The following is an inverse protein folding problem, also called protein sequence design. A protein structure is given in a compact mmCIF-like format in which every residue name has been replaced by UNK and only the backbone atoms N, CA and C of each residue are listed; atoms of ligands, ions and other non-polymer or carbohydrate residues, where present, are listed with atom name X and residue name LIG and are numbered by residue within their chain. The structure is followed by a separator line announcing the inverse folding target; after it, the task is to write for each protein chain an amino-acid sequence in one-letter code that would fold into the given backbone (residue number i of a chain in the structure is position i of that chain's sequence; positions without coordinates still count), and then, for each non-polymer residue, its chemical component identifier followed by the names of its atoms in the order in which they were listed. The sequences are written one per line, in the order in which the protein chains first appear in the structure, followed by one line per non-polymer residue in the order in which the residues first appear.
data_IF_766724746746
#
_entry.id   IF_766724746746
#
_cell.length_a   1.000
_cell.length_b   1.000
_cell.length_c   1.000
_cell.angle_alpha   90.00
_cell.angle_beta   90.00
_cell.angle_gamma   90.00
#
_symmetry.space_group_name_H-M   'P 1'
#
loop_
_entity.id
_entity.type
_entity.pdbx_description
1 polymer ?
#
# COMPACT_ATOMS: atom_id res chain seq x y z
N UNK A 1 -35.02 16.16 -3.22
CA UNK A 1 -33.99 15.41 -3.01
C UNK A 1 -33.40 15.21 -1.77
N UNK A 2 -34.02 14.33 -1.19
CA UNK A 2 -33.41 13.93 0.10
C UNK A 2 -31.88 14.24 0.30
N UNK A 3 -31.13 14.77 0.89
CA UNK A 3 -29.54 14.70 1.06
C UNK A 3 -29.59 13.60 2.37
N UNK A 4 -28.34 13.26 1.95
CA UNK A 4 -27.56 12.03 2.62
C UNK A 4 -27.09 12.64 3.93
N UNK A 5 -27.34 13.67 4.18
CA UNK A 5 -27.09 14.48 5.51
C UNK A 5 -27.86 14.55 6.54
N UNK A 6 -29.08 14.42 6.06
CA UNK A 6 -30.61 13.89 6.73
C UNK A 6 -30.36 12.52 7.58
N UNK A 7 -29.60 11.66 7.28
CA UNK A 7 -29.53 10.76 8.07
C UNK A 7 -28.63 10.48 8.90
N UNK A 8 -27.84 11.27 9.74
CA UNK A 8 -26.96 11.52 10.58
C UNK A 8 -27.08 10.10 11.67
N UNK A 9 -28.36 10.19 11.92
CA UNK A 9 -28.67 9.90 13.52
C UNK A 9 -28.49 7.93 12.86
N UNK A 10 -29.33 8.09 12.12
CA UNK A 10 -29.27 6.48 11.19
C UNK A 10 -27.86 5.80 10.92
N UNK A 11 -27.19 6.72 10.21
CA UNK A 11 -25.93 6.59 9.92
C UNK A 11 -25.18 5.79 11.49
N UNK A 12 -25.30 6.83 12.64
CA UNK A 12 -24.49 6.31 13.91
C UNK A 12 -25.39 5.82 14.37
N UNK A 13 -26.51 5.28 14.31
CA UNK A 13 -26.95 3.69 14.86
C UNK A 13 -26.42 2.71 14.09
N UNK A 14 -26.34 2.36 12.85
CA UNK A 14 -25.32 1.69 12.11
C UNK A 14 -24.14 1.57 12.14
N UNK A 15 -23.46 2.75 12.11
CA UNK A 15 -21.96 2.68 12.87
C UNK A 15 -22.06 1.92 14.10
N UNK A 16 -22.80 2.31 14.81
CA UNK A 16 -22.19 1.58 16.84
C UNK A 16 -22.76 -0.04 16.40
N UNK A 17 -23.65 -0.36 15.75
CA UNK A 17 -24.06 -1.62 15.65
C UNK A 17 -23.29 -2.46 14.93
N UNK A 18 -22.29 -1.87 14.19
CA UNK A 18 -21.07 -2.63 13.22
C UNK A 18 -19.75 -2.77 14.40
N UNK A 19 -19.84 -1.41 14.82
CA UNK A 19 -18.74 -1.42 16.43
C UNK A 19 -18.62 -2.60 17.28
N UNK A 20 -19.78 -2.81 17.79
CA UNK A 20 -20.35 -3.72 18.54
C UNK A 20 -20.30 -5.02 18.49
N UNK A 21 -21.08 -5.29 16.80
CA UNK A 21 -20.62 -6.90 16.22
C UNK A 21 -19.09 -7.49 16.34
N UNK A 22 -18.05 -6.33 15.85
CA UNK A 22 -17.08 -6.47 15.70
C UNK A 22 -16.23 -6.23 16.83
N UNK A 23 -16.40 -5.65 17.95
CA UNK A 23 -16.22 -5.76 19.60
C UNK A 23 -16.53 -7.45 20.51
N UNK A 24 -17.89 -7.54 19.56
CA UNK A 24 -18.62 -9.24 20.20
C UNK A 24 -17.54 -10.46 19.86
N UNK A 25 -17.18 -9.63 18.62
CA UNK A 25 -16.61 -11.01 17.28
C UNK A 25 -17.26 -12.27 16.86
N UNK A 26 -16.56 -13.29 16.22
CA UNK A 26 -17.23 -14.20 15.96
C UNK A 26 -18.02 -15.37 16.77
N UNK A 27 -18.53 -16.18 16.46
CA UNK A 27 -19.37 -16.72 17.85
C UNK A 27 -18.94 -17.61 18.88
N UNK A 28 -17.11 -17.48 18.82
CA UNK A 28 -16.04 -18.62 19.33
C UNK A 28 -15.48 -17.13 20.14
N UNK A 29 -16.10 -15.97 20.08
CA UNK A 29 -15.54 -14.70 20.58
C UNK A 29 -14.05 -14.22 19.93
N UNK A 30 -14.07 -14.88 19.22
CA UNK A 30 -12.38 -14.29 18.07
C UNK A 30 -12.52 -13.00 17.22
N UNK A 31 -11.13 -12.41 16.83
CA UNK A 31 -11.46 -11.09 16.15
C UNK A 31 -12.25 -11.97 14.72
N UNK A 32 -13.07 -11.34 13.79
CA UNK A 32 -13.27 -11.20 12.61
C UNK A 32 -12.04 -11.29 11.37
N UNK A 33 -11.68 -12.04 10.80
CA UNK A 33 -10.64 -12.34 9.76
C UNK A 33 -10.71 -11.48 8.21
N UNK A 34 -11.99 -12.04 8.00
CA UNK A 34 -12.76 -10.85 7.25
C UNK A 34 -14.38 -10.92 7.50
N UNK A 35 -15.02 -9.70 7.21
CA UNK A 35 -14.33 -8.47 6.43
C UNK A 35 -13.28 -7.87 7.41
N UNK A 36 -12.84 -7.31 7.11
CA UNK A 36 -11.62 -5.88 7.86
C UNK A 36 -12.35 -4.76 8.74
N UNK A 37 -12.44 -4.42 9.58
CA UNK A 37 -12.83 -3.20 10.09
C UNK A 37 -12.13 -1.85 9.82
N UNK A 38 -12.32 -1.24 9.28
CA UNK A 38 -11.68 0.23 8.74
C UNK A 38 -12.20 1.12 9.25
N UNK A 39 -11.90 1.82 9.92
CA UNK A 39 -12.46 3.10 10.43
C UNK A 39 -11.63 4.62 10.16
N UNK A 40 -12.38 5.13 9.37
CA UNK A 40 -12.27 6.47 9.15
C UNK A 40 -12.12 7.76 10.07
N UNK A 41 -11.38 8.43 10.47
CA UNK A 41 -10.98 8.93 11.41
C UNK A 41 -10.49 10.60 11.13
N UNK A 42 -11.64 11.73 10.99
CA UNK A 42 -10.80 13.00 11.67
C UNK A 42 -10.54 14.14 12.84
N UNK A 43 -9.82 14.80 12.58
CA UNK A 43 -9.90 15.37 14.14
C UNK A 43 -11.61 15.96 14.80
N UNK A 44 -12.01 16.63 13.30
CA UNK A 44 -13.55 16.84 13.70
C UNK A 44 -14.37 16.09 14.11
N UNK A 45 -14.27 14.79 13.54
CA UNK A 45 -15.42 14.06 13.99
C UNK A 45 -15.10 13.12 15.42
N UNK A 46 -13.87 13.44 15.77
CA UNK A 46 -13.51 12.81 16.91
C UNK A 46 -14.08 13.76 17.76
N UNK A 47 -13.76 14.91 18.13
CA UNK A 47 -14.68 15.84 18.81
C UNK A 47 -16.32 15.90 18.53
N UNK A 48 -16.83 15.59 17.20
CA UNK A 48 -18.05 16.13 17.27
C UNK A 48 -19.21 14.95 17.82
N UNK A 49 -18.53 13.23 17.77
CA UNK A 49 -19.32 12.19 17.72
C UNK A 49 -18.41 11.06 18.56
N UNK A 50 -17.55 12.17 19.66
CA UNK A 50 -17.17 11.47 20.76
C UNK A 50 -17.12 9.86 21.82
N UNK A 51 -18.57 10.11 21.79
CA UNK A 51 -19.50 9.00 22.39
C UNK A 51 -18.89 7.51 21.75
N UNK A 52 -19.36 7.83 19.74
CA UNK A 52 -19.49 7.09 19.07
C UNK A 52 -17.83 6.80 19.30
N UNK A 53 -16.70 7.08 18.62
CA UNK A 53 -15.51 6.72 18.95
C UNK A 53 -14.94 5.90 20.17
N UNK A 54 -15.61 6.57 21.26
CA UNK A 54 -15.80 5.34 22.34
C UNK A 54 -15.27 4.23 22.51
N UNK A 55 -16.74 3.71 21.63
CA UNK A 55 -17.00 2.46 21.22
C UNK A 55 -15.55 1.50 20.49
N UNK A 56 -15.19 2.26 19.56
CA UNK A 56 -13.93 2.07 19.22
C UNK A 56 -12.66 1.94 19.51
N UNK A 57 -12.65 2.91 20.56
CA UNK A 57 -11.55 2.96 21.49
C UNK A 57 -11.91 1.60 22.28
N UNK A 58 -12.78 0.97 22.76
CA UNK A 58 -13.15 -0.18 23.93
C UNK A 58 -12.73 -0.97 22.38
N UNK A 59 -13.35 -1.76 21.25
CA UNK A 59 -12.89 -2.87 20.19
C UNK A 59 -11.45 -2.67 20.20
N UNK A 60 -10.76 -1.98 20.42
CA UNK A 60 -9.29 -1.64 19.86
C UNK A 60 -8.89 -1.89 21.06
N UNK A 61 -8.78 -1.86 22.06
CA UNK A 61 -8.87 -2.37 23.48
C UNK A 61 -8.96 -3.61 23.43
N UNK A 62 -9.61 -4.10 22.91
CA UNK A 62 -10.27 -5.67 23.46
C UNK A 62 -9.02 -6.40 22.11
N UNK A 63 -7.78 -5.66 21.76
CA UNK A 63 -7.51 -6.20 20.53
C UNK A 63 -7.68 -7.20 19.35
N UNK A 64 -9.23 -6.60 19.25
CA UNK A 64 -10.06 -7.24 18.25
C UNK A 64 -9.45 -5.79 16.88
N UNK A 65 -9.51 -6.43 15.66
CA UNK A 65 -8.69 -5.71 14.68
C UNK A 65 -9.03 -4.76 13.82
N UNK A 66 -9.30 -3.81 14.48
CA UNK A 66 -10.04 -2.51 13.90
C UNK A 66 -8.55 -1.52 13.15
N UNK A 67 -8.26 -1.25 11.90
CA UNK A 67 -7.60 -0.34 11.34
C UNK A 67 -8.07 1.23 11.21
N UNK A 68 -7.05 1.83 12.03
CA UNK A 68 -7.56 3.32 12.41
C UNK A 68 -6.99 4.21 10.68
N UNK A 69 -7.60 4.87 9.94
CA UNK A 69 -7.45 5.36 8.44
C UNK A 69 -7.83 7.32 8.88
N UNK A 70 -6.99 7.27 9.29
CA UNK A 70 -6.66 9.31 9.07
C UNK A 70 -7.60 9.85 7.88
N UNK A 71 -8.47 10.10 7.89
CA UNK A 71 -9.31 10.98 6.48
C UNK A 71 -8.47 12.17 6.49
N UNK A 72 -7.76 12.56 7.27
CA UNK A 72 -7.57 13.90 6.78
C UNK A 72 -5.92 14.44 5.47
N UNK A 73 -5.92 13.03 5.70
CA UNK A 73 -4.36 12.71 4.89
C UNK A 73 -4.86 12.03 3.54
N UNK A 74 -5.79 11.94 3.04
CA UNK A 74 -6.11 11.98 1.92
C UNK A 74 -5.44 12.27 0.49
N UNK A 75 -4.69 12.61 0.43
CA UNK A 75 -3.66 13.09 -0.30
C UNK A 75 -4.41 12.64 -2.33
N UNK A 76 -5.23 11.44 -2.01
CA UNK A 76 -6.63 10.83 -3.18
C UNK A 76 -7.42 12.42 -3.37
N UNK A 77 -7.04 13.15 -3.27
CA UNK A 77 -7.81 14.10 -3.66
C UNK A 77 -7.05 15.03 -5.21
N UNK A 78 -6.59 13.69 -5.83
CA UNK A 78 -6.52 13.93 -7.38
C UNK A 78 -7.65 14.80 -8.09
N UNK A 79 -7.74 15.96 -8.19
CA UNK A 79 -9.10 16.81 -8.60
C UNK A 79 -10.03 15.85 -9.61
N UNK A 80 -9.07 14.90 -10.45
CA UNK A 80 -9.50 13.92 -11.54
C UNK A 80 -10.54 12.93 -11.45
N UNK A 81 -10.23 12.52 -9.96
CA UNK A 81 -11.30 11.31 -9.39
C UNK A 81 -12.99 12.03 -8.86
N UNK A 82 -13.21 13.30 -9.12
CA UNK A 82 -14.43 13.98 -8.68
C UNK A 82 -15.29 14.20 -9.63
N UNK A 83 -15.97 13.23 -9.98
CA UNK A 83 -17.15 13.72 -11.18
C UNK A 83 -18.27 12.04 -11.02
N UNK A 84 -18.22 10.72 -9.68
CA UNK A 84 -19.57 10.12 -9.81
C UNK A 84 -19.44 9.87 -8.45
N UNK A 85 -20.90 9.46 -7.98
CA UNK A 85 -21.57 9.24 -6.66
C UNK A 85 -21.43 7.34 -6.88
N UNK A 86 -20.15 7.51 -6.76
CA UNK A 86 -19.74 5.86 -6.46
C UNK A 86 -17.87 5.52 -6.98
N UNK A 87 -17.48 5.17 -6.38
CA UNK A 87 -16.11 5.05 -6.47
C UNK A 87 -15.61 3.90 -7.34
N UNK A 88 -15.30 4.04 -7.94
CA UNK A 88 -14.86 3.06 -9.50
C UNK A 88 -13.97 2.98 -9.65
N UNK A 89 -12.33 2.62 -8.65
CA UNK A 89 -10.72 2.59 -8.57
C UNK A 89 -10.32 1.59 -8.00
N UNK A 90 -9.64 0.88 -8.36
CA UNK A 90 -8.90 -0.06 -7.74
C UNK A 90 -7.48 -0.26 -8.34
N UNK A 91 -6.28 -1.09 -7.60
CA UNK A 91 -4.83 -1.25 -8.07
C UNK A 91 -5.32 -2.66 -8.94
N UNK A 92 -5.22 -2.13 -10.25
CA UNK A 92 -5.45 -3.33 -11.12
C UNK A 92 -4.07 -4.25 -11.32
N UNK A 93 -3.06 -4.07 -10.97
CA UNK A 93 -2.22 -4.34 -10.97
C UNK A 93 -0.60 -3.84 -9.73
N UNK A 94 -0.14 -4.97 -9.13
CA UNK A 94 0.99 -4.09 -9.10
C UNK A 94 2.74 -5.22 -9.02
N UNK A 95 3.53 -4.40 -8.87
CA UNK A 95 5.00 -5.21 -9.07
C UNK A 95 5.93 -4.53 -8.19
N UNK A 96 6.49 -5.00 -7.78
CA UNK A 96 7.30 -5.03 -6.56
C UNK A 96 8.50 -5.14 -6.91
N UNK A 97 9.54 -4.48 -6.69
CA UNK A 97 11.39 -4.48 -6.71
C UNK A 97 11.72 -5.02 -5.12
N UNK A 98 12.78 -5.97 -5.80
CA UNK A 98 13.52 -5.90 -4.79
C UNK A 98 14.96 -5.08 -4.26
N UNK A 99 14.77 -4.29 -4.09
CA UNK A 99 16.10 -3.20 -3.63
C UNK A 99 17.33 -3.87 -3.16
N UNK A 100 17.22 -4.87 -2.06
CA UNK A 100 18.44 -5.16 -1.63
C UNK A 100 18.82 -6.01 -2.48
N UNK A 101 18.54 -6.81 -3.39
CA UNK A 101 19.29 -7.60 -4.85
C UNK A 101 19.41 -6.52 -5.40
N UNK A 102 19.28 -5.62 -5.96
CA UNK A 102 19.83 -4.64 -6.59
C UNK A 102 21.34 -4.32 -6.25
N UNK A 103 21.03 -4.02 -5.05
CA UNK A 103 22.45 -3.11 -3.93
C UNK A 103 23.33 -4.39 -4.07
N UNK A 104 23.14 -5.47 -3.75
CA UNK A 104 24.16 -6.90 -3.58
C UNK A 104 24.55 -6.92 -4.85
N UNK A 105 23.83 -6.84 -5.95
CA UNK A 105 24.32 -7.26 -7.47
C UNK A 105 25.51 -6.12 -7.91
N UNK A 106 24.92 -5.03 -7.79
CA UNK A 106 25.83 -3.45 -7.79
C UNK A 106 26.99 -3.09 -6.93
N UNK A 107 26.86 -3.66 -5.84
CA UNK A 107 27.81 -3.07 -4.79
C UNK A 107 28.32 -1.81 -4.70
N UNK A 108 27.91 -0.87 -5.24
CA UNK A 108 27.96 0.34 -5.58
C UNK A 108 26.56 1.47 -5.86
N UNK A 109 26.68 2.54 -4.82
CA UNK A 109 25.34 3.36 -5.01
C UNK A 109 25.53 3.82 -6.03
N UNK A 110 25.95 4.84 -7.12
CA UNK A 110 25.78 4.90 -8.42
C UNK A 110 25.24 3.89 -9.52
N UNK A 111 26.14 2.70 -9.68
CA UNK A 111 25.35 1.71 -10.16
C UNK A 111 24.00 0.92 -9.95
N UNK A 112 23.87 0.99 -8.77
CA UNK A 112 22.69 0.75 -7.96
C UNK A 112 21.45 1.41 -8.43
N UNK A 113 21.50 2.42 -8.07
CA UNK A 113 20.47 4.34 -8.73
C UNK A 113 20.46 3.38 -10.11
N UNK A 114 21.30 3.64 -11.19
CA UNK A 114 21.40 3.18 -12.91
C UNK A 114 20.40 2.19 -12.70
N UNK A 115 20.87 1.07 -11.91
CA UNK A 115 20.17 -0.24 -12.12
C UNK A 115 18.43 -0.46 -12.02
N UNK A 116 18.21 0.44 -10.69
CA UNK A 116 16.51 0.66 -9.96
C UNK A 116 15.96 1.46 -11.36
N UNK A 117 16.56 1.99 -11.95
CA UNK A 117 16.08 3.27 -12.94
C UNK A 117 15.75 2.46 -14.15
N UNK A 118 16.86 1.69 -14.66
CA UNK A 118 16.32 0.18 -15.39
C UNK A 118 15.11 -0.53 -15.08
N UNK A 119 15.12 -0.78 -13.64
CA UNK A 119 13.96 -1.84 -13.66
C UNK A 119 12.58 -1.09 -13.54
N UNK A 120 12.78 0.02 -12.99
CA UNK A 120 11.27 1.20 -13.11
C UNK A 120 10.81 1.15 -14.66
N UNK A 121 11.71 1.68 -15.46
CA UNK A 121 11.26 1.55 -17.01
C UNK A 121 10.95 0.02 -17.62
N UNK A 122 11.56 -0.93 -16.84
CA UNK A 122 10.63 -2.16 -17.46
C UNK A 122 9.43 -2.79 -17.03
N UNK A 123 9.22 -2.85 -15.60
CA UNK A 123 7.86 -2.28 -14.41
C UNK A 123 7.06 -1.33 -15.51
N UNK A 124 7.26 -0.43 -15.83
CA UNK A 124 6.28 0.62 -16.48
C UNK A 124 5.45 -0.39 -18.21
N UNK A 125 6.79 -0.96 -18.64
CA UNK A 125 6.40 -1.67 -19.97
C UNK A 125 5.46 -2.98 -19.27
N UNK A 126 5.57 -3.81 -18.18
CA UNK A 126 5.12 -4.36 -17.66
C UNK A 126 3.09 -4.18 -17.75
N UNK A 127 2.85 -2.94 -16.53
CA UNK A 127 1.96 -2.17 -16.39
C UNK A 127 1.51 -1.85 -17.28
N UNK A 128 1.99 -1.32 -18.37
CA UNK A 128 0.87 -0.97 -19.70
C UNK A 128 1.02 -2.21 -20.49
N UNK A 129 1.70 -3.13 -21.17
CA UNK A 129 1.20 -4.21 -21.17
C UNK A 129 0.00 -4.98 -20.74
N UNK A 130 -0.15 -4.76 -19.21
CA UNK A 130 -0.75 -5.37 -18.24
C UNK A 130 -2.54 -4.60 -18.60
N UNK A 131 -2.68 -3.45 -19.24
CA UNK A 131 -3.53 -2.44 -19.05
C UNK A 131 -4.10 -3.02 -20.75
N UNK A 132 -3.53 -3.24 -21.92
CA UNK A 132 -3.67 -3.30 -22.69
C UNK A 132 -3.97 -4.63 -22.98
N UNK A 133 -3.99 -5.65 -22.28
CA UNK A 133 -4.88 -7.14 -22.44
C UNK A 133 -5.95 -6.72 -21.55
N UNK A 134 -6.06 -6.42 -20.81
CA UNK A 134 -7.02 -5.71 -20.28
C UNK A 134 -8.41 -5.24 -20.53
N UNK A 135 -7.82 -4.31 -21.28
CA UNK A 135 -8.49 -3.50 -22.22
C UNK A 135 -9.50 -4.52 -23.32
N UNK A 136 -7.98 -5.15 -24.08
CA UNK A 136 -8.70 -6.16 -24.76
C UNK A 136 -9.78 -6.98 -24.44
N UNK A 137 -9.97 -7.63 -23.37
CA UNK A 137 -10.69 -8.44 -22.54
C UNK A 137 -12.15 -8.02 -22.24
N UNK A 138 -11.81 -6.92 -21.64
CA UNK A 138 -13.17 -5.32 -21.58
C UNK A 138 -13.72 -5.85 -23.22
N UNK A 139 -13.23 -5.33 -24.09
CA UNK A 139 -13.84 -5.32 -25.15
C UNK A 139 -14.33 -6.50 -25.81
N UNK A 140 -13.75 -7.91 -25.56
CA UNK A 140 -14.04 -9.05 -25.81
C UNK A 140 -14.93 -9.48 -25.00
N UNK A 141 -15.38 -9.19 -23.97
CA UNK A 141 -16.81 -9.51 -23.43
C UNK A 141 -16.30 -10.92 -22.76
N UNK A 142 -14.68 -10.94 -22.01
CA UNK A 142 -14.25 -11.99 -21.39
C UNK A 142 -14.53 -12.01 -20.38
N UNK A 143 -14.83 -10.69 -19.67
CA UNK A 143 -15.06 -10.39 -18.22
C UNK A 143 -16.21 -9.54 -17.99
N UNK A 144 -17.51 -10.79 -18.41
CA UNK A 144 -18.43 -10.60 -17.94
C UNK A 144 -18.84 -9.36 -16.85
N UNK A 145 -18.70 -9.85 -15.84
CA UNK A 145 -18.98 -8.83 -14.89
C UNK A 145 -18.26 -7.31 -14.43
N UNK A 146 -17.37 -7.23 -15.45
CA UNK A 146 -16.73 -5.43 -15.76
C UNK A 146 -17.17 -5.45 -16.67
N UNK A 147 -17.43 -6.26 -17.83
CA UNK A 147 -17.60 -5.57 -19.15
C UNK A 147 -19.60 -4.53 -19.03
N UNK A 148 -20.46 -5.00 -17.96
CA UNK A 148 -21.35 -4.31 -18.09
C UNK A 148 -21.25 -2.89 -17.91
N UNK A 149 -22.81 -2.31 -18.17
CA UNK A 149 -23.06 -0.69 -19.02
C UNK A 149 -24.23 -0.63 -17.73
N UNK A 150 -24.02 0.69 -17.02
CA UNK A 150 -24.95 1.24 -15.90
C UNK A 150 -25.41 2.36 -16.75
N UNK A 151 -26.68 3.21 -16.76
CA UNK A 151 -26.61 4.29 -17.02
C UNK A 151 -25.51 5.18 -18.07
N UNK A 152 -25.43 4.41 -19.20
CA UNK A 152 -24.33 4.72 -20.22
C UNK A 152 -22.87 4.86 -19.59
N UNK A 153 -22.21 4.36 -18.32
CA UNK A 153 -21.04 4.37 -18.28
C UNK A 153 -20.83 2.86 -17.96
N UNK A 154 -19.75 2.62 -18.15
CA UNK A 154 -19.12 1.63 -17.35
C UNK A 154 -19.19 1.20 -16.33
N UNK A 155 -19.64 -0.16 -15.98
CA UNK A 155 -19.44 -1.07 -14.60
C UNK A 155 -18.32 -0.85 -14.38
N UNK A 156 -17.26 -1.47 -14.78
CA UNK A 156 -15.67 -0.82 -14.81
C UNK A 156 -14.82 -0.33 -15.98
N UNK A 157 -14.49 0.94 -15.57
CA UNK A 157 -13.67 2.17 -15.61
C UNK A 157 -12.35 1.74 -16.03
N UNK A 158 -11.54 1.33 -16.90
CA UNK A 158 -9.94 0.69 -16.89
C UNK A 158 -9.16 2.10 -16.28
N UNK A 159 -9.56 3.35 -17.10
CA UNK A 159 -9.03 4.57 -16.84
C UNK A 159 -9.08 4.92 -15.41
N UNK A 160 -9.96 4.66 -14.23
CA UNK A 160 -10.14 5.30 -13.19
C UNK A 160 -9.08 4.34 -12.07
N UNK A 161 -8.37 2.66 -12.93
CA UNK A 161 -7.92 1.89 -11.95
C UNK A 161 -6.48 2.18 -11.80
N UNK A 162 -5.75 2.40 -10.60
CA UNK A 162 -4.61 2.49 -10.18
C UNK A 162 -3.40 1.44 -10.58
N UNK A 163 -2.52 1.98 -11.12
CA UNK A 163 -1.47 0.88 -11.40
C UNK A 163 0.00 0.88 -10.09
N UNK A 164 0.03 0.29 -9.43
CA UNK A 164 1.07 0.23 -8.49
C UNK A 164 2.62 -0.36 -8.65
N UNK A 165 3.83 0.48 -8.15
CA UNK A 165 5.16 -0.37 -8.39
C UNK A 165 5.04 0.32 -6.39
N UNK A 166 5.67 -1.01 -6.23
CA UNK A 166 6.09 -1.49 -4.60
C UNK A 166 7.56 -2.17 -4.72
N UNK A 167 7.91 -1.86 -3.31
CA UNK A 167 9.26 -2.14 -3.39
C UNK A 167 9.48 -2.60 -1.52
N UNK A 168 10.35 -3.42 -1.76
CA UNK A 168 10.91 -3.79 -0.36
C UNK A 168 12.22 -3.99 0.33
N UNK A 169 12.44 -4.03 1.45
CA UNK A 169 14.06 -4.05 1.96
C UNK A 169 14.96 -2.65 1.70
N UNK A 170 14.51 -1.24 1.87
CA UNK A 170 15.37 -0.23 1.99
C UNK A 170 15.98 0.01 3.07
N UNK A 171 15.43 -0.31 4.21
CA UNK A 171 16.20 -0.95 5.08
C UNK A 171 17.77 -1.60 4.92
N UNK A 172 17.90 -2.80 4.56
CA UNK A 172 19.00 -3.68 3.85
C UNK A 172 19.31 -3.30 3.02
N UNK A 173 18.54 -2.59 1.94
CA UNK A 173 19.51 -1.63 0.85
C UNK A 173 20.43 -0.54 1.65
N UNK A 174 20.03 0.75 2.20
CA UNK A 174 20.81 1.08 2.36
C UNK A 174 21.82 0.79 3.62
N UNK A 175 21.39 0.14 4.32
CA UNK A 175 22.72 -0.66 5.39
C UNK A 175 23.76 -1.35 4.51
N UNK A 176 23.34 -2.30 3.24
CA UNK A 176 24.58 -2.39 2.12
C UNK A 176 25.44 -1.50 1.78
N UNK A 177 24.94 -0.09 1.27
CA UNK A 177 25.51 0.73 0.70
C UNK A 177 26.24 1.76 1.73
N UNK A 178 25.72 1.59 2.89
CA UNK A 178 26.49 2.75 3.69
C UNK A 178 27.16 2.21 4.90
N UNK A 179 26.71 1.46 4.96
CA UNK A 179 26.81 0.18 6.71
C UNK A 179 26.35 1.01 7.83
N UNK A 180 25.22 1.62 7.59
CA UNK A 180 24.33 2.24 8.61
C UNK A 180 22.66 1.53 7.95
N UNK A 181 21.72 1.39 8.86
CA UNK A 181 20.78 1.56 8.99
C UNK A 181 19.53 2.98 9.04
N UNK A 182 18.43 2.98 8.18
CA UNK A 182 17.87 4.22 8.32
C UNK A 182 17.88 5.23 9.62
N UNK A 183 17.84 4.40 10.71
CA UNK A 183 17.57 5.05 12.00
C UNK A 183 19.05 4.86 12.33
N UNK A 184 20.22 4.56 12.26
CA UNK A 184 21.23 4.65 13.05
C UNK A 184 22.51 5.95 12.32
N UNK A 185 22.03 6.69 11.29
CA UNK A 185 22.84 7.69 10.54
C UNK A 185 22.32 8.38 9.48
N UNK A 186 22.35 9.99 9.48
CA UNK A 186 22.31 10.57 9.05
C UNK A 186 21.95 10.54 7.09
N UNK A 187 23.68 10.14 6.72
CA UNK A 187 23.89 9.15 5.42
C UNK A 187 23.00 8.52 4.92
N UNK A 188 22.02 7.64 5.81
CA UNK A 188 21.61 6.37 5.66
C UNK A 188 19.93 6.47 5.49
N UNK A 189 19.57 7.60 5.96
CA UNK A 189 18.28 8.10 6.27
C UNK A 189 18.33 8.85 4.52
N UNK A 190 19.18 9.77 4.45
CA UNK A 190 19.32 10.96 3.32
C UNK A 190 19.38 9.83 2.04
N UNK A 191 19.90 9.08 1.91
CA UNK A 191 19.75 8.16 1.05
C UNK A 191 18.88 7.36 0.87
N UNK A 192 17.85 6.94 1.76
CA UNK A 192 16.52 6.48 1.81
C UNK A 192 15.85 7.05 1.14
N UNK A 193 15.77 8.72 1.67
CA UNK A 193 14.79 9.72 1.18
C UNK A 193 14.84 10.01 -0.58
N UNK A 194 16.73 9.99 -0.71
CA UNK A 194 16.67 10.22 -1.91
C UNK A 194 16.05 9.36 -3.46
N UNK A 195 16.48 8.09 -2.74
CA UNK A 195 15.53 6.69 -3.29
C UNK A 195 14.33 6.60 -3.60
N UNK A 196 13.42 7.28 -2.59
CA UNK A 196 12.15 7.19 -2.51
C UNK A 196 11.31 8.58 -3.27
N UNK A 197 12.25 9.53 -2.98
CA UNK A 197 11.59 10.81 -4.04
C UNK A 197 11.99 9.96 -5.62
N UNK A 198 13.43 9.70 -5.90
CA UNK A 198 13.33 9.42 -7.05
C UNK A 198 12.42 8.64 -8.10
N UNK A 199 12.16 7.41 -7.24
CA UNK A 199 11.18 6.37 -7.50
C UNK A 199 9.24 6.83 -7.79
N UNK A 200 9.08 7.96 -6.59
CA UNK A 200 7.94 8.51 -7.00
C UNK A 200 7.55 9.82 -7.61
N UNK A 201 8.84 10.31 -7.96
CA UNK A 201 9.17 11.36 -9.69
C UNK A 201 9.23 10.71 -10.45
N UNK A 202 10.00 9.13 -10.90
CA UNK A 202 9.43 8.76 -11.82
C UNK A 202 8.01 8.00 -11.86
N UNK A 203 7.47 7.07 -10.66
CA UNK A 203 5.86 7.11 -10.82
C UNK A 203 5.14 8.00 -11.47
N UNK A 204 4.80 9.51 -11.24
CA UNK A 204 4.32 10.86 -11.76
C UNK A 204 5.12 10.63 -12.81
N UNK A 205 6.20 10.68 -13.73
CA UNK A 205 6.52 10.93 -15.01
C UNK A 205 5.83 9.70 -15.85
N UNK A 206 6.01 8.44 -15.70
CA UNK A 206 5.02 7.49 -16.19
C UNK A 206 3.95 7.63 -16.02
N UNK A 207 3.16 8.01 -14.94
CA UNK A 207 1.86 8.48 -14.81
C UNK A 207 1.01 9.17 -16.31
N UNK A 208 1.64 10.69 -16.08
CA UNK A 208 1.74 11.75 -17.10
C UNK A 208 1.75 11.16 -18.54
N UNK A 209 3.42 10.61 -18.77
CA UNK A 209 3.09 9.90 -20.24
C UNK A 209 2.40 9.01 -20.73
N UNK A 210 1.96 8.00 -19.69
CA UNK A 210 1.12 7.28 -20.01
C UNK A 210 -0.62 7.28 -20.53
N UNK A 211 -0.91 8.81 -19.32
CA UNK A 211 -2.02 8.92 -19.37
C UNK A 211 -2.94 7.79 -18.64
N UNK A 212 -2.57 7.59 -17.54
CA UNK A 212 -2.70 6.31 -16.68
C UNK A 212 -2.53 6.51 -15.00
N UNK A 213 -2.97 6.16 -14.22
CA UNK A 213 -2.83 6.47 -12.82
C UNK A 213 -1.89 5.53 -12.54
N UNK A 214 -0.77 5.99 -11.84
CA UNK A 214 0.83 5.27 -11.42
C UNK A 214 1.24 5.50 -10.35
N UNK A 215 1.82 5.28 -9.37
CA UNK A 215 1.83 5.38 -8.22
C UNK A 215 2.77 4.68 -7.58
N UNK A 216 3.97 5.07 -6.29
CA UNK A 216 4.69 4.29 -5.43
C UNK A 216 3.69 3.96 -4.38
N UNK A 217 3.77 2.65 -4.46
CA UNK A 217 3.28 2.20 -3.18
C UNK A 217 3.88 0.94 -2.29
N UNK A 218 3.48 1.22 -0.79
CA UNK A 218 3.76 0.09 0.27
C UNK A 218 2.81 -0.90 1.20
N UNK A 219 2.24 -1.39 -0.40
CA UNK A 219 1.71 -2.35 0.03
C UNK A 219 1.80 -3.80 -0.68
N UNK A 220 2.58 -4.62 0.50
CA UNK A 220 2.97 -6.06 0.17
C UNK A 220 2.54 -6.77 0.89
N UNK A 221 2.56 -8.46 0.44
CA UNK A 221 2.50 -9.58 1.24
C UNK A 221 3.94 -9.75 2.12
N UNK A 222 3.42 -10.20 3.31
CA UNK A 222 4.39 -10.87 3.77
C UNK A 222 5.46 -11.91 3.13
N UNK A 223 4.23 -12.84 1.73
CA UNK A 223 4.83 -13.90 1.18
C UNK A 223 6.09 -12.99 0.36
N UNK A 224 5.94 -11.48 -0.54
CA UNK A 224 6.79 -11.87 -1.02
C UNK A 224 8.26 -10.67 -0.70
N UNK A 225 7.91 -10.40 0.90
CA UNK A 225 9.20 -10.10 1.81
C UNK A 225 10.24 -11.25 1.90
N UNK A 226 9.27 -12.49 2.17
CA UNK A 226 9.70 -14.35 2.74
C UNK A 226 10.60 -14.47 1.67
N UNK A 227 10.23 -14.54 0.40
CA UNK A 227 10.81 -15.03 -0.77
C UNK A 227 11.74 -14.30 -1.25
N UNK A 228 11.58 -13.17 -1.07
CA UNK A 228 12.68 -12.56 -1.41
C UNK A 228 14.58 -13.00 -1.15
N UNK A 229 14.09 -12.89 0.37
CA UNK A 229 14.77 -12.73 1.64
C UNK A 229 15.74 -14.44 1.19
N UNK A 230 14.54 -15.18 1.04
CA UNK A 230 15.13 -16.76 1.02
C UNK A 230 15.77 -16.59 -0.60
N UNK A 231 15.02 -16.35 -1.80
CA UNK A 231 16.36 -15.82 -2.98
C UNK A 231 17.53 -15.61 -3.43
N UNK A 232 17.73 -14.55 -2.02
CA UNK A 232 18.60 -13.52 -2.07
C UNK A 232 20.06 -14.32 -1.40
N UNK A 233 19.39 -15.30 -0.15
CA UNK A 233 20.16 -16.27 0.59
C UNK A 233 20.99 -17.05 -0.62
N UNK A 234 20.15 -17.94 -1.43
CA UNK A 234 20.56 -18.91 -2.16
C UNK A 234 21.80 -18.31 -3.27
N UNK A 235 21.25 -16.93 -3.79
CA UNK A 235 22.44 -16.62 -5.01
C UNK A 235 23.38 -15.74 -4.15
N UNK A 236 22.92 -14.87 -3.43
CA UNK A 236 24.09 -14.10 -2.31
C UNK A 236 24.32 -14.37 -1.30
N UNK A 237 24.95 -15.50 -0.87
CA UNK A 237 24.80 -16.19 0.74
C UNK A 237 26.07 -16.04 1.44
N UNK A 238 27.31 -14.87 1.16
CA UNK A 238 28.20 -14.53 1.66
C UNK A 238 27.64 -12.93 2.11
N UNK A 239 26.49 -12.27 1.41
CA UNK A 239 26.47 -10.95 1.57
C UNK A 239 25.06 -10.09 1.71
N UNK A 240 23.87 -11.10 1.61
CA UNK A 240 22.44 -11.06 1.63
C UNK A 240 22.25 -10.59 3.32
N UNK A 241 22.01 -9.53 3.67
CA UNK A 241 21.39 -8.79 5.20
C UNK A 241 20.14 -8.73 5.19
N UNK A 242 19.55 -10.29 5.23
CA UNK A 242 18.14 -10.34 6.04
C UNK A 242 18.09 -10.49 7.55
N UNK A 243 17.03 -10.54 7.66
CA UNK A 243 16.51 -10.80 9.24
C UNK A 243 16.01 -12.30 9.17
N UNK A 244 16.04 -12.54 10.77
CA UNK A 244 15.39 -14.07 11.29
C UNK A 244 15.18 -14.36 12.76
N UNK A 245 13.81 -14.33 12.28
CA UNK A 245 13.27 -14.84 13.95
C UNK A 245 13.51 -16.34 14.55
N UNK A 246 14.47 -17.41 13.38
CA UNK A 246 14.52 -18.66 13.89
C UNK A 246 13.89 -19.21 13.08
N UNK A 247 12.73 -18.69 12.25
CA UNK A 247 11.64 -19.44 11.51
C UNK A 247 12.27 -19.02 9.40
N UNK A 248 11.62 -18.17 9.07
CA UNK A 248 12.07 -17.57 7.43
C UNK A 248 12.50 -16.44 7.47
N UNK A 249 13.69 -16.48 6.73
CA UNK A 249 14.32 -15.04 6.32
C UNK A 249 13.21 -14.20 5.96
N UNK A 250 13.54 -12.90 6.35
CA UNK A 250 12.40 -12.20 5.87
C UNK A 250 13.26 -10.28 5.62
N UNK A 251 12.75 -9.91 4.74
CA UNK A 251 13.29 -7.79 4.92
C UNK A 251 12.42 -7.49 5.67
N UNK A 252 12.57 -5.96 5.66
CA UNK A 252 12.16 -5.37 6.39
C UNK A 252 10.80 -4.22 5.36
N UNK A 253 10.02 -4.12 5.50
CA UNK A 253 8.98 -3.96 5.01
C UNK A 253 9.22 -2.15 4.40
N UNK A 254 8.65 -2.30 2.66
CA UNK A 254 9.57 -1.03 2.22
C UNK A 254 10.40 -0.16 3.12
N UNK A 255 9.95 1.41 3.88
CA UNK A 255 11.26 1.94 4.52
C UNK A 255 10.77 1.64 6.09
N UNK A 256 10.77 0.89 6.10
CA UNK A 256 9.96 0.44 7.89
C UNK A 256 11.63 0.44 8.90
N UNK A 257 11.63 0.69 9.95
CA UNK A 257 12.67 -0.17 10.37
C UNK A 257 12.31 -1.45 10.90
N UNK A 258 13.80 -2.40 11.64
CA UNK A 258 13.54 -3.43 11.81
C UNK A 258 12.41 -3.47 12.72
N UNK A 259 11.78 -4.51 13.10
CA UNK A 259 10.85 -4.60 14.29
C UNK A 259 11.05 -4.41 15.86
N UNK A 260 12.43 -4.82 15.92
CA UNK A 260 13.47 -5.09 16.91
C UNK A 260 14.29 -3.75 17.86
N UNK A 261 14.02 -2.49 16.90
CA UNK A 261 14.16 -1.77 17.30
C UNK A 261 13.53 -0.59 18.00
N UNK A 262 14.30 -0.24 18.86
CA UNK A 262 13.78 0.74 20.14
C UNK A 262 13.61 1.97 19.41
N UNK A 263 12.97 2.48 19.31
CA UNK A 263 12.77 4.19 19.33
C UNK A 263 11.60 4.71 19.52
N UNK A 264 11.50 6.43 19.85
CA UNK A 264 10.46 6.86 20.52
C UNK A 264 9.18 6.79 19.78
N UNK A 265 8.40 6.45 19.90
CA UNK A 265 7.04 6.48 19.20
C UNK A 265 6.73 7.83 18.49
N UNK A 266 7.18 8.97 18.86
CA UNK A 266 7.18 10.43 19.15
C UNK A 266 8.32 11.37 18.65
#
# INVERSE_FOLDING_TARGET
MENYGEYQDECLKLFNALVNAFKDGDDCNNSFRTPIHEIMVSSAWLNKFNDAYRNVWEEIKSMKSSILIKSDTSSLKDNNLKSSNYQNSGILQEVCLNLPRFAYTTKDETKFLELLNEKLILTNQVLIKKYKIIEKRLRSNHLPLCSGIINSKPLYNLRNQIFAISFIGLNETVKFLTHYELHEHDDALNLGVKILNDMNNICKRFSENNNLLILLSETITKKAINRFARLDMNHFPKIALHQSNGEDPYYTNSFHFRKDVEVDPI
#
